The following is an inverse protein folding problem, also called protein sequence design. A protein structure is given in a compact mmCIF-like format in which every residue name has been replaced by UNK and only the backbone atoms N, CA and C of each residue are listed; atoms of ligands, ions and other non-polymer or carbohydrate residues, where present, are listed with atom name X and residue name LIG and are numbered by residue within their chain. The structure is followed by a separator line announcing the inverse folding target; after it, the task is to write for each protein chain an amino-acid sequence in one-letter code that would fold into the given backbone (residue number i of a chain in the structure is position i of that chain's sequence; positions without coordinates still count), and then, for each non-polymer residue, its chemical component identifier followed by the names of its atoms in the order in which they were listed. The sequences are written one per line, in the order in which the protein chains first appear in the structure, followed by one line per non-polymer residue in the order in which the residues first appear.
data_IF_239696010803
#
_entry.id   IF_239696010803
#
_cell.length_a   1.000
_cell.length_b   1.000
_cell.length_c   1.000
_cell.angle_alpha   90.00
_cell.angle_beta   90.00
_cell.angle_gamma   90.00
#
_symmetry.space_group_name_H-M   'P 1'
#
loop_
_entity.id
_entity.type
_entity.pdbx_description
1 polymer ?
#
# COMPACT_ATOMS: atom_id res chain seq x y z
N UNK A 1 1.78 -16.05 -8.67
CA UNK A 1 1.57 -15.36 -7.37
C UNK A 1 2.48 -13.63 -7.98
N UNK A 2 1.72 -12.40 -8.18
CA UNK A 2 2.14 -11.64 -9.53
C UNK A 2 3.47 -10.94 -7.89
N UNK A 3 4.81 -10.59 -8.77
CA UNK A 3 5.80 -10.35 -7.33
C UNK A 3 6.12 -8.37 -8.47
N UNK A 4 4.85 -8.30 -7.99
CA UNK A 4 5.47 -6.68 -8.52
C UNK A 4 5.07 -5.80 -7.12
N UNK A 5 5.53 -4.56 -7.31
CA UNK A 5 5.49 -3.49 -5.91
C UNK A 5 3.88 -3.53 -5.63
N UNK A 6 3.17 -3.04 -6.55
CA UNK A 6 1.26 -3.24 -6.35
C UNK A 6 1.01 -4.63 -5.41
N UNK A 7 1.30 -5.42 -6.23
CA UNK A 7 0.46 -6.53 -5.02
C UNK A 7 1.56 -6.73 -4.32
N UNK A 8 2.66 -6.78 -3.52
CA UNK A 8 2.83 -6.51 -2.38
C UNK A 8 2.34 -5.37 -1.39
N UNK A 9 1.85 -4.41 -2.03
CA UNK A 9 1.68 -3.03 -1.30
C UNK A 9 -0.31 -3.36 -0.45
N UNK A 10 -0.77 -4.24 -1.67
CA UNK A 10 -1.93 -4.74 -1.70
C UNK A 10 -2.64 -5.56 -0.43
N UNK A 11 -1.02 -6.80 -0.67
CA UNK A 11 -1.03 -7.62 0.78
C UNK A 11 -0.45 -6.97 1.78
N UNK A 12 -0.35 -6.05 1.86
CA UNK A 12 0.04 -5.02 3.14
C UNK A 12 -0.84 -4.21 3.85
N UNK A 13 -1.39 -3.66 2.94
CA UNK A 13 -3.03 -3.31 2.73
C UNK A 13 -3.84 -4.24 3.10
N UNK A 14 -4.35 -5.37 2.59
CA UNK A 14 -4.77 -6.33 3.54
C UNK A 14 -4.49 -7.02 4.71
N UNK A 15 -3.29 -7.21 5.25
CA UNK A 15 -3.06 -7.35 6.38
C UNK A 15 -2.94 -6.58 7.74
N UNK A 16 -3.14 -4.92 7.11
CA UNK A 16 -3.23 -4.12 7.88
C UNK A 16 -4.78 -4.02 8.98
N UNK A 17 -5.52 -4.14 7.53
CA UNK A 17 -7.06 -4.22 7.81
C UNK A 17 -7.16 -5.62 8.56
N UNK A 18 -7.26 -6.98 8.03
CA UNK A 18 -7.65 -8.44 9.00
C UNK A 18 -6.90 -8.42 9.57
N UNK A 19 -5.83 -7.91 9.89
CA UNK A 19 -4.89 -8.34 10.99
C UNK A 19 -4.47 -7.50 11.90
N UNK A 20 -4.14 -6.47 11.73
CA UNK A 20 -3.57 -5.04 12.80
C UNK A 20 -4.99 -4.05 13.10
N UNK A 21 -6.21 -4.55 12.64
CA UNK A 21 -7.49 -3.43 12.97
C UNK A 21 -7.14 -1.92 13.00
N UNK A 22 -6.73 -1.57 11.67
CA UNK A 22 -6.43 -0.28 11.51
C UNK A 22 -7.14 0.38 10.27
N UNK A 23 -7.82 1.98 11.15
CA UNK A 23 -8.96 2.68 10.15
C UNK A 23 -7.54 3.46 9.57
N UNK A 24 -9.12 4.05 8.37
CA UNK A 24 -8.18 4.52 7.38
C UNK A 24 -7.40 5.84 7.10
N UNK A 25 -7.08 6.53 8.40
CA UNK A 25 -5.92 7.32 8.62
C UNK A 25 -4.85 6.75 9.31
N UNK A 26 -4.77 5.37 9.38
CA UNK A 26 -4.01 4.65 9.89
C UNK A 26 -3.50 3.96 8.55
N UNK A 27 -4.43 3.30 7.79
CA UNK A 27 -3.91 2.83 6.58
C UNK A 27 -3.38 3.90 5.49
N UNK A 28 -3.65 5.03 5.65
CA UNK A 28 -3.40 6.13 4.68
C UNK A 28 -1.79 6.25 5.24
N UNK A 29 -1.24 6.62 6.36
CA UNK A 29 -0.02 7.16 6.88
C UNK A 29 0.57 5.57 6.60
N UNK A 30 0.41 4.21 6.55
CA UNK A 30 1.18 3.57 6.24
C UNK A 30 1.38 3.18 5.07
N UNK A 31 0.74 3.71 3.81
CA UNK A 31 1.20 3.20 2.83
C UNK A 31 1.94 4.67 2.46
N UNK A 32 1.70 5.88 2.66
CA UNK A 32 2.50 6.50 2.13
C UNK A 32 3.94 6.47 2.68
N UNK A 33 4.08 6.20 4.00
CA UNK A 33 5.80 5.50 4.75
C UNK A 33 5.85 4.30 4.37
N UNK A 34 5.39 3.33 3.59
CA UNK A 34 5.41 2.13 2.68
C UNK A 34 6.60 2.01 2.23
N UNK A 35 7.93 1.58 2.45
CA UNK A 35 9.67 1.08 1.45
C UNK A 35 8.97 -0.52 1.66
N UNK A 36 10.05 -1.05 0.73
CA UNK A 36 10.23 -2.22 -0.16
C UNK A 36 11.96 -2.22 -0.52
N UNK A 37 12.56 -2.43 -0.39
CA UNK A 37 13.81 -2.68 -1.18
C UNK A 37 14.08 -3.72 -2.19
N UNK A 38 13.19 -4.30 -2.64
CA UNK A 38 12.86 -5.37 -3.71
C UNK A 38 12.40 -4.51 -5.46
N UNK A 39 11.94 -3.31 -4.65
CA UNK A 39 11.04 -2.30 -5.85
C UNK A 39 12.34 -0.86 -5.87
N UNK A 40 12.15 -0.51 -7.09
CA UNK A 40 12.61 0.76 -7.80
C UNK A 40 11.63 1.60 -6.57
N UNK A 41 12.67 3.31 -6.62
CA UNK A 41 11.43 4.21 -5.77
C UNK A 41 10.28 4.56 -6.70
N UNK A 42 10.45 4.30 -8.22
CA UNK A 42 9.27 4.77 -8.70
C UNK A 42 8.48 3.66 -8.85
N UNK A 43 8.52 2.45 -8.80
CA UNK A 43 7.63 1.29 -8.35
C UNK A 43 6.91 1.63 -7.15
N UNK A 44 7.84 1.66 -6.79
CA UNK A 44 7.24 1.83 -5.14
C UNK A 44 5.89 3.51 -4.75
N UNK A 45 6.59 4.52 -5.90
CA UNK A 45 5.70 5.27 -6.01
C UNK A 45 4.57 5.13 -6.68
N UNK A 46 4.81 4.69 -7.59
CA UNK A 46 3.07 4.22 -8.66
C UNK A 46 2.43 3.18 -7.62
N UNK A 47 2.64 2.49 -6.90
CA UNK A 47 2.19 1.34 -6.29
C UNK A 47 1.58 2.24 -5.05
N UNK A 48 2.30 3.48 -4.43
CA UNK A 48 1.42 3.82 -3.38
C UNK A 48 0.21 4.76 -4.26
N UNK A 49 0.93 5.93 -4.89
CA UNK A 49 -0.43 6.67 -5.50
C UNK A 49 -1.90 5.65 -6.33
N UNK A 50 -1.73 4.20 -7.03
CA UNK A 50 -2.49 3.55 -7.63
C UNK A 50 -3.61 3.17 -6.40
N UNK A 51 -2.77 2.77 -5.19
CA UNK A 51 -3.49 2.65 -3.73
C UNK A 51 -4.50 3.84 -2.87
N UNK A 52 -3.47 4.70 -3.16
CA UNK A 52 -4.30 5.82 -2.55
C UNK A 52 -5.83 6.35 -3.36
N UNK A 53 -5.48 6.16 -4.32
CA UNK A 53 -6.91 6.51 -5.32
C UNK A 53 -7.72 6.02 -4.81
N UNK A 54 -7.73 4.41 -4.46
CA UNK A 54 -8.74 4.06 -4.14
C UNK A 54 -9.05 4.36 -2.64
N UNK A 55 -8.43 4.67 -1.88
CA UNK A 55 -8.96 5.32 -0.60
C UNK A 55 -9.42 7.02 -0.74
N UNK A 56 -8.67 7.79 -1.36
CA UNK A 56 -10.00 8.84 -1.99
C UNK A 56 -10.34 9.35 -2.88
N UNK A 57 -11.68 7.95 -3.08
CA UNK A 57 -12.69 8.63 -3.89
C UNK A 57 -13.55 8.58 -2.69
N UNK A 58 -14.30 9.57 -1.81
CA UNK A 58 -15.73 9.69 -1.29
C UNK A 58 -16.79 10.36 -2.64
#
# INVERSE_FOLDING_TARGET
MELTAIASLKRNVKFWIERCGCNDKQIIANIKGWYNFAYSPSEQEKAKEEILKSFMKD
#
